data_IF_491873597199
#
_entry.id   IF_491873597199
#
_cell.length_a   1.000
_cell.length_b   1.000
_cell.length_c   1.000
_cell.angle_alpha   90.00
_cell.angle_beta   90.00
_cell.angle_gamma   90.00
#
_symmetry.space_group_name_H-M   'P 1'
#
loop_
_entity.id
_entity.type
_entity.pdbx_description
1 polymer ?
#
# COMPACT_ATOMS: atom_id res chain seq x y z
N UNK A 1 18.49 5.49 -52.01
CA UNK A 1 19.80 6.04 -50.98
C UNK A 1 19.46 4.27 -50.19
N UNK A 2 20.95 3.79 -50.14
CA UNK A 2 21.14 2.27 -50.09
C UNK A 2 21.64 2.74 -48.70
N UNK A 3 21.35 2.17 -47.59
CA UNK A 3 21.69 2.31 -46.14
C UNK A 3 22.35 0.96 -45.59
N UNK A 4 22.19 -0.04 -47.15
CA UNK A 4 23.48 -1.29 -46.77
C UNK A 4 24.76 -1.45 -46.78
N UNK A 5 24.86 0.03 -47.97
CA UNK A 5 26.59 -0.37 -48.95
C UNK A 5 27.08 -0.13 -48.10
N UNK A 6 26.98 1.13 -47.22
CA UNK A 6 28.28 1.45 -46.22
C UNK A 6 28.66 0.29 -44.75
N UNK A 7 27.57 -0.45 -44.76
CA UNK A 7 27.73 -1.71 -43.74
C UNK A 7 28.62 -3.02 -44.30
N UNK A 8 28.58 -3.14 -46.04
CA UNK A 8 29.20 -4.31 -46.44
C UNK A 8 30.37 -3.30 -46.82
N UNK A 9 30.99 -2.14 -47.16
CA UNK A 9 32.32 -1.88 -47.94
C UNK A 9 33.22 -1.74 -46.91
N UNK A 10 32.35 -1.94 -45.34
CA UNK A 10 33.47 -1.40 -44.26
C UNK A 10 33.22 -2.70 -42.78
N UNK A 11 33.09 -3.84 -43.51
CA UNK A 11 33.12 -5.55 -42.73
C UNK A 11 33.51 -5.36 -41.78
N UNK A 12 34.97 -4.94 -40.86
CA UNK A 12 35.84 -4.53 -39.88
C UNK A 12 34.81 -3.56 -39.30
N UNK A 13 34.44 -2.45 -39.38
CA UNK A 13 33.53 -1.23 -38.50
C UNK A 13 31.76 -1.85 -38.14
N UNK A 14 31.58 -2.85 -39.41
CA UNK A 14 30.26 -3.12 -38.75
C UNK A 14 30.15 -4.55 -38.01
N UNK A 15 31.42 -5.49 -37.89
CA UNK A 15 31.52 -6.23 -36.70
C UNK A 15 31.81 -5.59 -35.50
N UNK A 16 32.50 -4.54 -35.51
CA UNK A 16 32.70 -3.97 -34.47
C UNK A 16 31.79 -3.37 -33.70
N UNK A 17 31.09 -3.07 -34.30
CA UNK A 17 29.51 -1.96 -34.10
C UNK A 17 28.99 -3.26 -33.39
N UNK A 18 28.33 -4.18 -34.21
CA UNK A 18 27.69 -5.36 -33.64
C UNK A 18 28.09 -5.88 -32.57
N UNK A 19 29.21 -6.46 -32.30
CA UNK A 19 29.88 -6.64 -30.82
C UNK A 19 29.76 -6.05 -29.93
N UNK A 20 29.72 -4.11 -29.97
CA UNK A 20 29.19 -3.10 -29.23
C UNK A 20 28.24 -3.12 -28.84
N UNK A 21 27.40 -3.01 -29.34
CA UNK A 21 25.66 -3.42 -29.26
C UNK A 21 25.53 -4.71 -28.53
N UNK A 22 26.02 -5.77 -29.02
CA UNK A 22 26.03 -6.81 -28.02
C UNK A 22 26.05 -6.96 -26.52
N UNK A 23 27.20 -6.66 -26.21
CA UNK A 23 27.84 -6.12 -25.68
C UNK A 23 27.06 -5.25 -24.51
N UNK A 24 26.78 -3.79 -25.01
CA UNK A 24 25.78 -3.33 -24.42
C UNK A 24 24.16 -3.89 -24.04
N UNK A 25 23.81 -4.53 -24.67
CA UNK A 25 23.03 -5.69 -24.30
C UNK A 25 22.91 -6.21 -23.34
N UNK A 26 23.82 -7.22 -23.14
CA UNK A 26 24.45 -7.99 -22.50
C UNK A 26 24.64 -7.27 -20.96
N UNK A 27 25.17 -6.37 -21.06
CA UNK A 27 25.06 -5.59 -19.69
C UNK A 27 24.04 -5.01 -19.47
N UNK A 28 23.05 -3.74 -20.42
CA UNK A 28 21.55 -3.89 -20.34
C UNK A 28 20.63 -5.05 -19.28
N UNK A 29 20.21 -5.71 -20.14
CA UNK A 29 20.02 -7.52 -19.59
C UNK A 29 20.27 -7.79 -18.05
N UNK A 30 21.32 -7.67 -17.37
CA UNK A 30 21.96 -7.53 -16.39
C UNK A 30 21.20 -6.62 -15.09
N UNK A 31 21.14 -5.50 -15.92
CA UNK A 31 20.85 -4.22 -14.89
C UNK A 31 19.41 -3.81 -15.04
N UNK A 32 18.91 -4.60 -15.84
CA UNK A 32 17.19 -4.36 -15.97
C UNK A 32 16.79 -4.94 -14.60
N UNK A 33 15.98 -3.90 -14.38
CA UNK A 33 15.42 -4.63 -12.45
C UNK A 33 14.23 -5.34 -12.99
N UNK A 34 14.35 -6.69 -12.30
CA UNK A 34 12.71 -7.20 -12.49
C UNK A 34 11.80 -7.31 -11.62
N UNK A 35 10.40 -6.21 -12.29
CA UNK A 35 9.89 -6.59 -11.39
C UNK A 35 8.24 -7.09 -10.96
N UNK A 36 8.27 -8.33 -10.17
CA UNK A 36 7.71 -9.30 -10.37
C UNK A 36 6.20 -9.19 -9.99
N UNK A 37 5.30 -7.65 -10.24
CA UNK A 37 4.42 -7.26 -10.21
C UNK A 37 4.44 -6.16 -10.96
N UNK A 38 3.07 -5.84 -12.19
CA UNK A 38 2.82 -4.64 -12.79
C UNK A 38 2.52 -3.52 -11.18
N UNK A 39 3.54 -2.73 -10.62
CA UNK A 39 3.33 -1.75 -9.90
C UNK A 39 1.73 -1.39 -10.34
N UNK A 40 0.65 -1.82 -9.94
CA UNK A 40 -0.79 -0.65 -9.90
C UNK A 40 -0.92 -0.62 -8.41
N UNK A 41 -0.65 0.65 -7.79
CA UNK A 41 -0.63 1.11 -6.74
C UNK A 41 -2.47 2.22 -6.61
N UNK A 42 -2.75 1.12 -6.41
CA UNK A 42 -4.41 1.70 -6.40
C UNK A 42 -4.35 2.53 -4.74
N UNK A 43 -4.97 3.94 -5.05
CA UNK A 43 -5.10 4.04 -4.06
C UNK A 43 -6.37 3.80 -3.14
N UNK A 44 -6.12 3.55 -1.78
CA UNK A 44 -6.62 2.87 -1.15
C UNK A 44 -6.33 3.66 0.64
N UNK A 45 -7.37 3.82 0.90
CA UNK A 45 -7.59 4.32 2.14
C UNK A 45 -8.59 3.14 3.01
N UNK A 46 -7.94 3.02 4.27
CA UNK A 46 -8.56 2.00 4.90
C UNK A 46 -9.01 2.79 6.06
N UNK A 47 -10.20 2.93 6.80
CA UNK A 47 -11.04 3.62 7.93
C UNK A 47 -10.98 2.45 9.19
N UNK A 48 -10.88 2.99 10.29
CA UNK A 48 -11.20 1.86 11.27
C UNK A 48 -12.37 2.65 12.54
N UNK A 49 -13.22 1.77 13.17
CA UNK A 49 -13.63 2.55 14.04
C UNK A 49 -13.66 1.24 15.61
N UNK A 50 -13.96 1.54 16.50
CA UNK A 50 -13.73 0.71 17.71
C UNK A 50 -15.01 0.77 18.71
N UNK A 51 -16.06 0.10 18.83
CA UNK A 51 -16.53 0.02 19.92
C UNK A 51 -16.79 -1.04 21.03
N UNK A 52 -15.89 -1.06 21.59
CA UNK A 52 -15.32 -1.97 23.04
C UNK A 52 -16.90 -2.84 23.30
N UNK A 53 -16.64 -4.08 23.85
CA UNK A 53 -17.55 -5.04 23.92
C UNK A 53 -19.21 -5.21 22.92
N UNK A 54 -18.78 -4.58 21.78
CA UNK A 54 -20.07 -4.67 20.55
C UNK A 54 -19.38 -5.90 19.89
N UNK A 55 -20.80 -7.17 19.42
CA UNK A 55 -20.73 -8.39 18.77
C UNK A 55 -20.04 -7.81 17.07
N UNK A 56 -19.67 -8.67 16.62
CA UNK A 56 -19.24 -8.41 15.27
C UNK A 56 -20.75 -8.12 14.31
N UNK A 57 -21.58 -8.56 14.41
CA UNK A 57 -23.01 -7.94 14.11
C UNK A 57 -23.80 -6.64 14.25
N UNK A 58 -23.46 -6.72 15.78
CA UNK A 58 -23.60 -5.36 16.29
C UNK A 58 -22.67 -3.93 15.64
N UNK A 59 -21.78 -4.36 15.32
CA UNK A 59 -20.57 -3.85 15.00
C UNK A 59 -21.18 -3.59 13.32
N UNK A 60 -21.30 -4.33 12.14
CA UNK A 60 -21.75 -3.87 11.00
C UNK A 60 -23.49 -3.50 10.67
N UNK A 61 -24.51 -3.85 11.58
CA UNK A 61 -25.56 -2.88 11.61
C UNK A 61 -25.35 -1.63 12.02
N UNK A 62 -24.75 -1.15 13.24
CA UNK A 62 -24.63 0.07 14.00
C UNK A 62 -23.51 0.79 13.38
N UNK A 63 -21.79 0.30 12.99
CA UNK A 63 -20.97 1.23 13.35
C UNK A 63 -20.72 1.07 11.42
N UNK A 64 -20.60 -0.07 10.91
CA UNK A 64 -19.80 -0.30 9.47
C UNK A 64 -21.21 0.26 8.04
N UNK A 65 -22.97 -0.12 8.68
CA UNK A 65 -23.50 0.36 7.85
C UNK A 65 -23.80 1.90 7.89
N UNK A 66 -24.11 2.63 8.64
CA UNK A 66 -23.39 3.85 8.83
C UNK A 66 -22.44 4.42 7.90
N UNK A 67 -20.99 4.22 8.03
CA UNK A 67 -19.85 4.46 7.98
C UNK A 67 -20.14 4.10 5.96
N UNK A 68 -20.37 3.40 5.69
CA UNK A 68 -20.59 2.58 4.23
C UNK A 68 -21.49 3.50 3.11
N UNK A 69 -22.51 3.65 3.82
CA UNK A 69 -23.27 4.97 3.74
C UNK A 69 -23.10 6.08 3.34
N UNK A 70 -22.20 7.01 4.20
CA UNK A 70 -21.56 8.10 4.09
C UNK A 70 -20.34 8.38 3.10
N UNK A 71 -19.77 6.89 3.54
CA UNK A 71 -18.36 6.76 2.46
C UNK A 71 -18.66 6.19 1.12
N UNK A 72 -19.73 5.74 0.68
CA UNK A 72 -20.31 5.20 -0.62
C UNK A 72 -20.61 6.36 -1.24
N UNK A 73 -20.92 7.75 -0.91
CA UNK A 73 -21.19 8.59 -1.29
C UNK A 73 -20.01 9.33 -2.36
N UNK A 74 -18.62 9.31 -1.99
CA UNK A 74 -17.44 9.69 -1.86
C UNK A 74 -17.66 9.25 -3.81
N UNK A 75 -16.92 10.08 -4.94
CA UNK A 75 -17.04 9.95 -5.61
C UNK A 75 -15.65 9.39 -6.45
N UNK A 76 -15.66 8.12 -7.31
CA UNK A 76 -14.31 7.67 -7.27
C UNK A 76 -14.13 6.59 -6.94
N UNK A 77 -14.91 5.88 -5.77
CA UNK A 77 -15.23 4.91 -5.09
C UNK A 77 -15.51 3.61 -6.54
N UNK A 78 -14.30 2.58 -6.33
CA UNK A 78 -14.57 1.32 -7.39
C UNK A 78 -14.62 0.26 -6.39
N UNK A 79 -14.25 -0.05 -5.58
CA UNK A 79 -14.56 -1.28 -4.36
C UNK A 79 -14.72 -0.71 -2.69
N UNK A 80 -15.63 -0.81 -2.46
CA UNK A 80 -15.72 -0.77 -0.57
C UNK A 80 -15.98 -2.30 -0.21
N UNK A 81 -14.78 -2.23 0.66
CA UNK A 81 -14.79 -4.00 1.78
C UNK A 81 -15.06 -3.30 3.24
N UNK A 82 -15.75 -3.72 3.79
CA UNK A 82 -16.15 -3.77 5.12
C UNK A 82 -15.50 -5.31 5.74
N UNK A 83 -15.42 -5.21 6.98
CA UNK A 83 -14.92 -6.46 7.66
C UNK A 83 -14.96 -5.90 9.30
N UNK A 84 -16.11 -6.53 9.66
CA UNK A 84 -16.62 -6.19 11.36
C UNK A 84 -16.06 -7.84 12.18
N UNK A 85 -15.34 -7.05 13.57
CA UNK A 85 -15.20 -8.38 13.95
C UNK A 85 -15.35 -7.55 15.65
N UNK A 86 -14.87 -8.37 16.49
CA UNK A 86 -15.49 -8.20 18.06
C UNK A 86 -14.46 -6.67 18.51
N UNK A 87 -15.39 -5.50 18.93
CA UNK A 87 -15.56 -4.70 19.01
C UNK A 87 -14.65 -3.71 18.27
N UNK A 88 -14.66 -3.99 16.63
CA UNK A 88 -14.13 -3.41 15.79
C UNK A 88 -14.32 -3.43 14.45
N UNK A 89 -14.53 -2.15 13.78
CA UNK A 89 -15.03 -2.90 12.04
C UNK A 89 -13.80 -1.72 11.09
N UNK A 90 -13.38 -2.25 10.22
CA UNK A 90 -12.00 -2.02 9.28
C UNK A 90 -13.50 -1.23 7.90
N UNK A 91 -13.38 -0.61 7.50
CA UNK A 91 -13.91 -0.17 6.01
C UNK A 91 -12.45 0.22 4.82
N UNK A 92 -12.71 -0.69 4.06
CA UNK A 92 -11.45 -0.57 2.99
C UNK A 92 -12.04 0.06 1.86
N UNK A 93 -11.79 1.39 1.43
CA UNK A 93 -11.98 2.21 0.18
C UNK A 93 -11.02 1.83 -0.98
N UNK A 94 -11.26 1.18 -2.14
CA UNK A 94 -10.26 1.45 -3.19
C UNK A 94 -10.94 2.67 -4.50
N UNK A 95 -10.19 3.56 -4.67
CA UNK A 95 -10.19 4.67 -5.77
C UNK A 95 -9.72 4.42 -6.77
N UNK A 96 -10.34 4.82 -7.84
CA UNK A 96 -9.75 4.76 -9.41
C UNK A 96 -8.44 5.06 -9.38
N UNK A 97 -7.21 4.97 -10.18
CA UNK A 97 -6.34 4.31 -10.15
C UNK A 97 -5.54 5.86 -10.73
N UNK A 98 -6.76 6.97 -11.63
CA UNK A 98 -5.78 8.36 -11.49
C UNK A 98 -6.30 9.14 -10.29
N UNK A 99 -7.10 8.85 -9.48
CA UNK A 99 -7.82 9.60 -7.89
C UNK A 99 -6.72 9.95 -7.31
N UNK A 100 -6.18 11.32 -6.79
CA UNK A 100 -5.66 11.60 -6.48
C UNK A 100 -5.90 11.28 -4.97
N UNK A 101 -4.89 10.45 -3.82
CA UNK A 101 -5.16 10.13 -3.01
C UNK A 101 -4.90 11.33 -1.63
N UNK A 102 -4.81 12.69 -1.84
CA UNK A 102 -4.65 13.49 -1.04
C UNK A 102 -6.05 13.93 -0.82
N UNK A 103 -6.94 14.13 -1.94
CA UNK A 103 -7.72 14.87 -2.32
C UNK A 103 -9.16 13.65 -2.04
N UNK A 104 -8.88 12.25 -1.98
CA UNK A 104 -9.62 11.04 -1.50
C UNK A 104 -9.69 11.27 0.28
N UNK A 105 -8.10 11.63 0.58
CA UNK A 105 -8.26 11.19 2.36
C UNK A 105 -9.31 12.51 3.05
N UNK A 106 -9.05 13.73 2.41
CA UNK A 106 -10.00 15.08 2.56
C UNK A 106 -11.37 14.61 2.45
N UNK A 107 -11.79 14.26 1.38
CA UNK A 107 -13.31 13.58 1.23
C UNK A 107 -13.61 12.72 2.17
N UNK A 108 -12.93 11.55 2.40
CA UNK A 108 -13.09 10.53 3.84
C UNK A 108 -13.27 11.11 4.79
N UNK A 109 -11.99 12.20 5.48
CA UNK A 109 -12.50 13.05 6.58
C UNK A 109 -13.77 13.81 6.35
N UNK A 110 -14.08 14.30 5.38
CA UNK A 110 -15.53 15.23 5.24
C UNK A 110 -16.80 14.20 5.56
N UNK A 111 -16.73 12.89 5.14
CA UNK A 111 -17.68 11.95 4.91
C UNK A 111 -17.54 10.75 6.37
N UNK A 112 -16.37 11.24 6.78
CA UNK A 112 -16.42 10.86 8.64
C UNK A 112 -17.22 11.39 9.39
N UNK A 113 -17.01 13.47 9.13
CA UNK A 113 -17.29 13.81 9.90
C UNK A 113 -19.22 13.70 10.06
N UNK A 114 -19.63 13.99 8.47
CA UNK A 114 -20.87 14.28 8.08
C UNK A 114 -21.43 12.23 8.71
N UNK A 115 -21.00 11.44 8.76
CA UNK A 115 -21.28 9.91 9.26
C UNK A 115 -21.44 10.32 10.97
N UNK A 116 -20.95 11.01 12.09
CA UNK A 116 -20.56 11.24 13.22
C UNK A 116 -21.61 11.40 14.10
N UNK A 117 -23.01 12.00 13.66
CA UNK A 117 -24.19 12.26 13.83
C UNK A 117 -25.01 10.41 14.05
N UNK A 118 -24.59 9.79 12.65
CA UNK A 118 -25.24 8.42 12.43
C UNK A 118 -24.58 7.39 13.65
N UNK A 119 -23.73 7.59 14.26
CA UNK A 119 -22.93 6.91 14.90
C UNK A 119 -23.09 6.73 16.43
N UNK A 120 -23.20 5.21 16.93
CA UNK A 120 -23.57 5.44 18.26
C UNK A 120 -22.81 6.48 19.10
N UNK A 121 -23.37 6.54 20.40
CA UNK A 121 -22.58 7.71 21.26
C UNK A 121 -21.54 6.85 22.29
N UNK A 122 -21.40 5.59 22.52
CA UNK A 122 -20.91 4.79 23.05
C UNK A 122 -19.22 4.40 22.43
N UNK A 123 -18.69 5.24 21.33
CA UNK A 123 -17.68 4.98 20.50
C UNK A 123 -17.00 5.67 21.56
N UNK A 124 -15.59 5.99 22.05
CA UNK A 124 -14.76 5.77 23.07
C UNK A 124 -13.85 6.87 21.97
N UNK A 125 -13.35 6.73 20.79
CA UNK A 125 -12.82 7.37 19.92
C UNK A 125 -13.37 7.51 18.61
N UNK A 126 -13.42 8.96 17.72
CA UNK A 126 -13.70 9.00 16.19
C UNK A 126 -12.93 7.92 15.49
N UNK A 127 -13.99 7.22 14.99
CA UNK A 127 -13.26 6.41 12.95
C UNK A 127 -11.97 7.53 13.06
N UNK A 128 -11.16 6.59 12.57
CA UNK A 128 -9.91 7.00 12.11
C UNK A 128 -9.36 6.76 10.63
N UNK A 129 -8.89 7.22 9.67
CA UNK A 129 -8.47 7.02 8.30
C UNK A 129 -7.02 7.13 8.02
N UNK A 130 -6.62 5.81 7.20
CA UNK A 130 -4.89 5.95 7.19
C UNK A 130 -4.79 5.77 5.52
N UNK A 131 -3.97 5.96 4.58
CA UNK A 131 -3.97 5.52 3.48
C UNK A 131 -2.61 4.19 3.56
N UNK A 132 -3.15 3.10 2.88
CA UNK A 132 -2.76 2.55 2.59
C UNK A 132 -2.09 2.18 1.47
N UNK A 133 -0.83 1.37 1.16
CA UNK A 133 -0.12 1.63 0.15
C UNK A 133 -0.43 -0.02 -0.01
N UNK A 134 -0.25 -0.56 -0.83
CA UNK A 134 -0.38 -1.86 -1.51
C UNK A 134 1.21 -2.01 -1.45
N UNK A 135 1.93 -1.10 -1.60
CA UNK A 135 3.27 -1.47 -2.03
C UNK A 135 4.22 -1.83 -0.29
N UNK A 136 3.80 -1.46 0.72
CA UNK A 136 3.79 -1.39 2.10
C UNK A 136 3.58 -2.75 2.35
N UNK A 137 2.63 -3.32 1.91
CA UNK A 137 3.22 -5.05 2.17
C UNK A 137 4.45 -5.48 2.62
N UNK A 138 4.80 -5.95 3.75
CA UNK A 138 6.05 -6.10 4.46
C UNK A 138 6.78 -6.98 3.24
N UNK A 139 7.89 -6.43 2.83
CA UNK A 139 8.89 -7.30 1.61
C UNK A 139 9.79 -8.23 2.54
N UNK A 140 9.79 -8.37 4.09
CA UNK A 140 10.42 -9.05 5.12
C UNK A 140 10.07 -8.84 6.13
N UNK A 141 9.26 -10.34 7.00
CA UNK A 141 9.38 -10.35 8.56
C UNK A 141 10.10 -10.87 9.19
N UNK A 142 10.59 -10.53 9.97
CA UNK A 142 12.21 -10.60 11.14
C UNK A 142 10.94 -11.37 12.44
N UNK A 143 11.58 -12.31 12.59
CA UNK A 143 11.62 -12.77 14.37
C UNK A 143 12.31 -12.87 14.88
N UNK A 144 12.23 -12.16 16.41
CA UNK A 144 14.00 -11.82 17.18
C UNK A 144 13.22 -12.90 18.38
N UNK A 145 14.22 -14.10 18.66
CA UNK A 145 14.61 -14.89 19.59
C UNK A 145 15.53 -14.86 20.37
N UNK A 146 15.74 -15.06 21.85
CA UNK A 146 17.67 -14.52 22.28
C UNK A 146 16.96 -16.13 23.56
N UNK A 147 18.14 -16.39 23.94
CA UNK A 147 18.16 -17.80 25.21
C UNK A 147 17.99 -16.81 26.33
N UNK A 148 18.81 -15.15 26.10
CA UNK A 148 19.43 -15.06 27.80
C UNK A 148 18.58 -13.34 27.69
N UNK A 149 18.14 -13.18 26.99
CA UNK A 149 17.51 -12.02 26.73
C UNK A 149 15.46 -12.03 27.50
N UNK A 150 14.98 -11.28 28.34
CA UNK A 150 13.68 -11.53 28.60
C UNK A 150 13.09 -10.73 27.47
N UNK A 151 11.55 -10.92 27.08
CA UNK A 151 10.21 -10.53 25.93
C UNK A 151 10.40 -9.04 25.77
N UNK A 152 10.75 -8.26 27.14
CA UNK A 152 10.75 -6.97 27.09
C UNK A 152 12.12 -6.11 26.56
N UNK A 153 13.06 -7.03 27.06
CA UNK A 153 14.49 -6.65 26.39
C UNK A 153 14.81 -6.80 24.63
N UNK A 154 13.51 -8.05 24.35
CA UNK A 154 13.65 -8.00 22.86
C UNK A 154 12.79 -7.09 22.45
N UNK A 155 12.42 -6.54 23.20
CA UNK A 155 11.24 -5.47 22.54
C UNK A 155 11.79 -4.45 21.99
N UNK A 156 13.07 -4.13 23.17
CA UNK A 156 13.13 -2.54 23.40
C UNK A 156 14.65 -2.55 22.20
N UNK A 157 15.10 -3.87 22.14
CA UNK A 157 16.38 -3.80 21.31
C UNK A 157 15.81 -3.97 19.69
N UNK A 158 14.63 -4.80 19.83
CA UNK A 158 14.08 -4.56 18.39
C UNK A 158 13.53 -2.79 17.87
N UNK A 159 12.61 -2.51 18.44
CA UNK A 159 12.21 -1.57 18.68
C UNK A 159 13.12 0.44 18.33
N UNK A 160 14.30 0.32 19.60
CA UNK A 160 15.45 1.33 19.04
C UNK A 160 16.51 0.73 18.49
N UNK A 161 16.68 -0.59 18.10
CA UNK A 161 18.03 -0.48 17.35
C UNK A 161 17.69 -1.23 15.89
N UNK A 162 17.14 -1.89 16.08
CA UNK A 162 16.81 -3.45 14.51
C UNK A 162 15.85 -1.75 14.14
N UNK A 163 14.50 -1.41 14.23
CA UNK A 163 13.54 -0.87 13.34
C UNK A 163 14.64 0.50 13.05
N UNK A 164 15.50 1.21 14.01
CA UNK A 164 16.17 2.41 13.86
C UNK A 164 17.22 2.55 12.09
N UNK A 165 17.81 0.93 12.41
CA UNK A 165 18.85 0.44 11.45
C UNK A 165 18.13 0.41 9.64
N UNK A 166 17.02 -0.91 10.22
CA UNK A 166 16.32 -0.81 8.81
C UNK A 166 15.98 0.73 8.40
N UNK A 167 15.04 0.98 9.13
CA UNK A 167 14.22 2.49 8.62
C UNK A 167 15.36 3.59 7.48
N UNK A 168 16.93 3.20 7.95
CA UNK A 168 17.55 3.58 7.42
C UNK A 168 18.18 3.16 6.00
N UNK A 169 18.12 2.18 5.45
CA UNK A 169 17.85 1.60 4.35
C UNK A 169 17.51 1.58 3.00
#
# INVERSE_FOLDING_TARGET
MNLSAPFIDRPVATTLLTIGLALAGAAAFRLLPVSPLPQVDFPTISVQASLPGASPETMAATVATPLERSLGRIAGVTEMTSNSSLGSTRVTLQFELNRDIDGAARDVQAALNAARSLLPTGLPSNPTYRKVNPADAPIMILALTSDTMTQGQMYDAGSTIIAQKLSQL
#
